data_IF_080776189787
#
_entry.id   IF_080776189787
#
_cell.length_a   1.000
_cell.length_b   1.000
_cell.length_c   1.000
_cell.angle_alpha   90.00
_cell.angle_beta   90.00
_cell.angle_gamma   90.00
#
_symmetry.space_group_name_H-M   'P 1'
#
loop_
_entity.id
_entity.type
_entity.pdbx_description
1 polymer ?
#
# COMPACT_ATOMS: atom_id res chain seq x y z
N UNK A 1 -97.16 38.66 -10.93
CA UNK A 1 -96.01 39.13 -9.90
C UNK A 1 -94.68 38.46 -10.05
N UNK A 2 -93.74 38.70 -9.98
CA UNK A 2 -92.23 38.29 -10.18
C UNK A 2 -91.79 37.17 -9.13
N UNK A 3 -90.92 35.81 -9.52
CA UNK A 3 -89.29 36.02 -9.10
C UNK A 3 -89.17 34.59 -10.03
N UNK A 4 -88.13 34.88 -10.97
CA UNK A 4 -87.02 35.21 -9.98
C UNK A 4 -86.41 34.58 -8.78
N UNK A 5 -86.14 32.98 -9.34
CA UNK A 5 -85.36 32.42 -8.27
C UNK A 5 -84.62 32.13 -9.04
N UNK A 6 -83.20 32.86 -8.51
CA UNK A 6 -81.59 32.46 -8.51
C UNK A 6 -81.47 30.85 -8.94
N UNK A 7 -81.22 29.92 -10.08
CA UNK A 7 -80.33 28.80 -9.98
C UNK A 7 -79.33 28.83 -9.36
N UNK A 8 -79.23 28.38 -8.13
CA UNK A 8 -78.22 27.93 -6.87
C UNK A 8 -77.36 26.04 -8.21
N UNK A 9 -76.30 27.23 -8.70
CA UNK A 9 -75.46 25.74 -9.34
C UNK A 9 -75.36 24.83 -8.51
N UNK A 10 -75.75 23.97 -8.07
CA UNK A 10 -75.75 22.47 -7.24
C UNK A 10 -74.44 22.39 -8.02
N UNK A 11 -73.62 21.41 -6.55
CA UNK A 11 -71.89 21.09 -6.71
C UNK A 11 -72.14 20.09 -7.66
N UNK A 12 -71.59 18.95 -8.92
CA UNK A 12 -71.32 18.67 -9.53
C UNK A 12 -71.05 17.02 -8.56
N UNK A 13 -71.70 16.04 -8.85
CA UNK A 13 -71.10 15.11 -8.01
C UNK A 13 -69.94 14.69 -8.61
N UNK A 14 -69.45 13.66 -6.83
CA UNK A 14 -68.01 13.43 -7.13
C UNK A 14 -67.77 12.55 -8.17
N UNK A 15 -68.51 11.50 -8.45
CA UNK A 15 -67.94 11.04 -10.05
C UNK A 15 -67.89 12.00 -11.10
N UNK A 16 -68.87 13.24 -11.29
CA UNK A 16 -68.37 13.84 -12.45
C UNK A 16 -67.14 14.55 -12.27
N UNK A 17 -67.02 15.07 -10.63
CA UNK A 17 -65.51 16.26 -10.43
C UNK A 17 -63.99 15.15 -10.95
N UNK A 18 -64.58 13.70 -10.36
CA UNK A 18 -63.37 12.93 -10.63
C UNK A 18 -63.03 12.53 -12.01
N UNK A 19 -64.18 12.51 -13.00
CA UNK A 19 -63.94 12.29 -14.08
C UNK A 19 -63.67 13.19 -15.00
N UNK A 20 -64.05 14.40 -14.66
CA UNK A 20 -63.60 15.88 -14.83
C UNK A 20 -61.56 16.27 -14.58
N UNK A 21 -61.37 15.70 -13.53
CA UNK A 21 -59.85 16.01 -13.10
C UNK A 21 -59.33 14.54 -13.78
N UNK A 22 -59.71 13.58 -13.91
CA UNK A 22 -59.18 12.46 -14.81
C UNK A 22 -58.55 13.21 -16.14
N UNK A 23 -59.96 13.34 -16.98
CA UNK A 23 -59.98 14.14 -18.23
C UNK A 23 -58.49 15.28 -18.61
N UNK A 24 -58.51 15.95 -17.18
CA UNK A 24 -57.87 17.03 -17.91
C UNK A 24 -56.32 16.43 -17.44
N UNK A 25 -55.73 16.21 -15.98
CA UNK A 25 -54.65 15.23 -15.84
C UNK A 25 -54.24 14.73 -17.50
N UNK A 26 -54.87 13.90 -17.17
CA UNK A 26 -54.75 12.65 -19.03
C UNK A 26 -54.92 13.63 -20.14
N UNK A 27 -55.01 14.81 -20.70
CA UNK A 27 -54.87 15.45 -21.56
C UNK A 27 -53.54 16.53 -20.85
N UNK A 28 -53.22 16.97 -20.05
CA UNK A 28 -52.00 17.69 -19.47
C UNK A 28 -50.65 16.13 -19.45
N UNK A 29 -50.82 15.53 -19.60
CA UNK A 29 -49.73 14.29 -19.61
C UNK A 29 -49.69 13.85 -21.32
N UNK A 30 -50.73 14.28 -21.94
CA UNK A 30 -51.23 13.92 -22.90
C UNK A 30 -50.29 14.80 -24.03
N UNK A 31 -50.36 16.55 -23.51
CA UNK A 31 -49.56 17.35 -24.39
C UNK A 31 -48.48 17.41 -23.58
N UNK A 32 -47.82 16.55 -22.48
CA UNK A 32 -46.42 16.92 -22.00
C UNK A 32 -45.79 15.41 -22.51
N UNK A 33 -45.89 15.25 -23.76
CA UNK A 33 -45.17 13.71 -24.40
C UNK A 33 -43.80 13.41 -24.31
N UNK A 34 -43.20 14.72 -23.84
CA UNK A 34 -41.45 14.50 -23.88
C UNK A 34 -41.12 13.86 -22.28
N UNK A 35 -41.91 14.59 -21.82
CA UNK A 35 -41.59 14.19 -20.18
C UNK A 35 -42.30 13.03 -19.96
N UNK A 36 -43.13 12.15 -20.46
CA UNK A 36 -43.62 10.68 -19.95
C UNK A 36 -42.92 10.01 -20.78
N UNK A 37 -42.63 10.08 -22.49
CA UNK A 37 -41.25 9.18 -22.90
C UNK A 37 -40.36 9.39 -22.21
N UNK A 38 -39.51 10.66 -21.25
CA UNK A 38 -38.52 10.55 -20.60
C UNK A 38 -38.42 9.47 -19.19
N UNK A 39 -39.49 9.68 -18.71
CA UNK A 39 -39.94 8.98 -17.49
C UNK A 39 -40.60 7.74 -17.60
N UNK A 40 -41.00 7.15 -18.90
CA UNK A 40 -40.79 5.60 -19.27
C UNK A 40 -39.77 5.29 -19.85
N UNK A 41 -39.13 5.63 -20.66
CA UNK A 41 -37.52 4.92 -21.13
C UNK A 41 -36.20 5.26 -20.41
N UNK A 42 -36.60 6.37 -19.18
CA UNK A 42 -35.27 6.45 -17.71
C UNK A 42 -35.31 5.04 -17.49
N UNK A 43 -36.23 3.85 -16.95
CA UNK A 43 -35.66 2.59 -16.38
C UNK A 43 -35.41 1.90 -17.53
N UNK A 44 -35.80 1.72 -18.79
CA UNK A 44 -35.15 0.71 -19.61
C UNK A 44 -33.58 1.12 -20.08
N UNK A 45 -33.16 2.69 -20.00
CA UNK A 45 -31.82 2.88 -20.05
C UNK A 45 -30.63 2.42 -18.80
N UNK A 46 -31.42 2.81 -17.46
CA UNK A 46 -31.27 2.04 -16.78
C UNK A 46 -30.52 0.89 -16.41
N UNK A 47 -31.24 -0.12 -16.56
CA UNK A 47 -31.46 -1.68 -17.04
C UNK A 47 -30.69 -1.94 -17.81
N UNK A 48 -30.12 -0.95 -19.50
CA UNK A 48 -29.60 -1.56 -20.76
C UNK A 48 -27.91 -1.15 -19.53
N UNK A 49 -27.97 -0.10 -19.09
CA UNK A 49 -26.43 0.26 -18.30
C UNK A 49 -26.05 -0.61 -17.34
N UNK A 50 -26.92 -1.37 -16.55
CA UNK A 50 -26.82 -1.92 -15.42
C UNK A 50 -26.38 -3.14 -15.84
N UNK A 51 -27.09 -3.93 -17.23
CA UNK A 51 -26.69 -5.09 -18.45
C UNK A 51 -25.24 -4.71 -18.77
N UNK A 52 -25.12 -4.11 -19.29
CA UNK A 52 -24.05 -3.58 -20.15
C UNK A 52 -22.79 -3.44 -18.99
N UNK A 53 -22.85 -2.97 -17.77
CA UNK A 53 -21.92 -3.05 -16.47
C UNK A 53 -21.50 -4.13 -16.23
N UNK A 54 -22.57 -4.97 -15.83
CA UNK A 54 -22.51 -6.80 -15.47
C UNK A 54 -21.67 -7.24 -16.32
N UNK A 55 -22.02 -7.36 -18.00
CA UNK A 55 -21.40 -8.13 -18.78
C UNK A 55 -19.53 -7.57 -19.01
N UNK A 56 -19.17 -6.45 -18.80
CA UNK A 56 -18.05 -5.90 -18.41
C UNK A 56 -17.49 -6.18 -17.95
N UNK A 57 -17.88 -6.78 -16.06
CA UNK A 57 -17.86 -6.73 -15.38
C UNK A 57 -17.14 -8.68 -15.61
N UNK A 58 -17.83 -9.05 -15.77
CA UNK A 58 -17.69 -10.49 -15.53
C UNK A 58 -16.96 -10.96 -16.50
N UNK A 59 -16.81 -10.58 -18.04
CA UNK A 59 -15.83 -10.33 -18.99
C UNK A 59 -14.10 -10.01 -18.39
N UNK A 60 -14.35 -9.00 -17.07
CA UNK A 60 -12.89 -8.66 -16.40
C UNK A 60 -12.77 -9.65 -15.38
N UNK A 61 -13.97 -10.19 -14.31
CA UNK A 61 -13.36 -11.41 -13.19
C UNK A 61 -13.09 -12.74 -13.99
N UNK A 62 -13.29 -13.00 -15.59
CA UNK A 62 -13.46 -14.16 -15.83
C UNK A 62 -11.92 -14.54 -16.66
N UNK A 63 -11.12 -13.55 -16.39
CA UNK A 63 -10.14 -13.15 -16.90
C UNK A 63 -9.11 -14.91 -15.49
N UNK A 64 -8.51 -15.26 -16.48
CA UNK A 64 -7.23 -16.50 -15.68
C UNK A 64 -6.48 -15.70 -14.74
N UNK A 65 -6.13 -14.02 -14.64
CA UNK A 65 -5.79 -14.05 -13.73
C UNK A 65 -6.31 -13.18 -12.68
N UNK A 66 -7.65 -13.14 -12.67
CA UNK A 66 -9.08 -12.79 -11.70
C UNK A 66 -9.31 -14.53 -10.76
N UNK A 67 -8.87 -15.67 -11.48
CA UNK A 67 -9.71 -16.66 -10.86
C UNK A 67 -8.12 -17.61 -10.17
N UNK A 68 -8.57 -17.95 -9.11
CA UNK A 68 -8.00 -18.66 -8.34
C UNK A 68 -7.63 -20.07 -9.30
N UNK A 69 -6.28 -20.67 -9.41
CA UNK A 69 -5.88 -21.67 -10.44
C UNK A 69 -6.64 -22.87 -9.75
N UNK A 70 -7.00 -24.13 -10.72
CA UNK A 70 -7.72 -25.08 -10.04
C UNK A 70 -7.30 -26.79 -10.86
N UNK A 71 -7.34 -27.75 -10.41
CA UNK A 71 -7.19 -28.62 -11.32
C UNK A 71 -8.44 -29.70 -11.24
N UNK A 72 -8.65 -30.37 -12.23
CA UNK A 72 -10.08 -31.55 -12.24
C UNK A 72 -9.30 -32.79 -11.83
N UNK A 73 -9.90 -33.18 -10.47
CA UNK A 73 -9.57 -34.35 -9.60
C UNK A 73 -10.62 -35.41 -10.61
N UNK A 74 -11.19 -35.33 -10.89
CA UNK A 74 -11.93 -36.12 -11.71
C UNK A 74 -12.97 -35.81 -12.90
N UNK A 75 -12.24 -36.21 -13.94
CA UNK A 75 -12.82 -36.17 -15.04
C UNK A 75 -14.09 -37.18 -15.96
N UNK A 76 -14.90 -37.19 -16.15
CA UNK A 76 -15.83 -38.08 -17.11
C UNK A 76 -15.70 -37.55 -18.88
N UNK A 77 -14.89 -38.35 -19.53
CA UNK A 77 -14.51 -38.02 -20.79
C UNK A 77 -14.19 -36.53 -20.95
N UNK A 78 -14.16 -35.39 -21.59
CA UNK A 78 -14.01 -33.89 -21.65
C UNK A 78 -14.35 -33.28 -21.05
N UNK A 79 -15.69 -33.57 -20.05
CA UNK A 79 -16.47 -32.68 -18.68
C UNK A 79 -15.15 -33.08 -16.89
N UNK A 80 -15.01 -32.25 -16.54
CA UNK A 80 -14.72 -31.97 -15.47
C UNK A 80 -15.79 -31.83 -14.47
N UNK A 81 -15.76 -33.07 -13.60
CA UNK A 81 -17.15 -33.24 -12.63
C UNK A 81 -16.30 -33.10 -11.13
N UNK A 82 -15.43 -33.12 -10.36
CA UNK A 82 -14.79 -32.33 -9.76
C UNK A 82 -13.43 -31.52 -10.39
N UNK A 83 -13.84 -30.14 -9.20
CA UNK A 83 -12.69 -29.30 -9.25
C UNK A 83 -11.93 -28.69 -8.65
N UNK A 84 -10.72 -29.08 -7.87
CA UNK A 84 -10.36 -28.84 -6.80
C UNK A 84 -9.29 -27.76 -7.22
N UNK A 85 -9.70 -26.21 -6.19
CA UNK A 85 -9.13 -25.01 -6.36
C UNK A 85 -7.77 -24.55 -5.45
N UNK A 86 -6.77 -23.99 -5.36
CA UNK A 86 -5.90 -23.70 -4.36
C UNK A 86 -4.67 -22.89 -4.97
N UNK A 87 -4.29 -22.27 -4.08
CA UNK A 87 -2.45 -21.45 -4.46
C UNK A 87 -1.90 -22.93 -5.14
N UNK A 88 -1.59 -24.03 -4.94
CA UNK A 88 -0.95 -24.87 -4.87
C UNK A 88 -1.51 -25.13 -6.76
N UNK A 89 -2.16 -25.07 -6.88
CA UNK A 89 -2.72 -25.11 -8.46
C UNK A 89 -2.43 -24.08 -9.15
N UNK A 90 -2.35 -22.69 -8.61
CA UNK A 90 -2.24 -21.71 -9.52
C UNK A 90 -0.91 -20.97 -9.76
N UNK A 91 -0.79 -20.04 -11.01
CA UNK A 91 0.25 -18.78 -10.82
C UNK A 91 0.05 -18.00 -10.52
N UNK A 92 1.73 -17.06 -10.07
CA UNK A 92 2.24 -15.88 -9.57
C UNK A 92 1.10 -15.07 -10.13
N UNK A 93 0.09 -14.94 -10.98
CA UNK A 93 -0.54 -13.83 -11.83
C UNK A 93 -2.36 -14.36 -10.71
N UNK A 94 -2.01 -15.29 -10.40
CA UNK A 94 -3.87 -16.00 -10.01
C UNK A 94 -3.53 -16.25 -8.36
N UNK A 95 -2.75 -16.17 -8.01
CA UNK A 95 -2.56 -16.46 -6.55
C UNK A 95 -3.54 -15.52 -5.70
N UNK A 96 -3.31 -14.18 -6.04
CA UNK A 96 -4.05 -13.26 -5.37
C UNK A 96 -5.94 -13.37 -5.46
N UNK A 97 -6.16 -14.16 -6.29
CA UNK A 97 -7.22 -14.41 -6.54
C UNK A 97 -7.78 -15.66 -5.31
N UNK A 98 -6.76 -16.50 -4.71
CA UNK A 98 -7.06 -17.47 -4.34
C UNK A 98 -7.45 -16.98 -2.61
N UNK A 99 -8.12 -17.84 -2.20
CA UNK A 99 -8.29 -18.23 -0.17
C UNK A 99 -7.44 -18.63 0.19
N UNK A 100 -6.39 -17.55 0.88
CA UNK A 100 -5.25 -17.87 1.68
C UNK A 100 -5.50 -18.52 3.41
N UNK A 101 -5.69 -20.07 3.55
CA UNK A 101 -6.14 -20.27 4.85
C UNK A 101 -4.70 -20.10 6.00
N UNK A 102 -3.89 -20.78 5.00
CA UNK A 102 -2.03 -20.55 6.35
C UNK A 102 -1.47 -20.01 5.04
N UNK A 103 -1.54 -18.51 5.99
CA UNK A 103 -0.37 -17.70 5.64
C UNK A 103 1.05 -18.34 5.47
N UNK A 104 2.01 -18.40 4.38
CA UNK A 104 3.27 -18.13 4.99
C UNK A 104 4.06 -17.06 5.62
N UNK A 105 5.08 -17.74 6.40
CA UNK A 105 6.11 -16.83 7.23
C UNK A 105 6.99 -15.98 6.34
N UNK A 106 5.98 -14.90 6.17
CA UNK A 106 7.41 -13.64 5.23
C UNK A 106 8.43 -12.97 6.22
N UNK A 107 9.49 -12.96 5.66
CA UNK A 107 11.02 -12.53 6.31
C UNK A 107 10.26 -11.24 6.36
N UNK A 108 10.83 -10.15 7.50
CA UNK A 108 10.26 -8.68 7.62
C UNK A 108 11.28 -7.94 6.67
N UNK A 109 10.90 -6.84 6.07
CA UNK A 109 11.50 -6.30 4.89
C UNK A 109 11.60 -4.74 5.64
N UNK A 110 12.84 -3.79 5.63
CA UNK A 110 12.40 -2.32 5.41
C UNK A 110 12.08 -2.14 4.20
N UNK A 111 11.04 -0.59 4.25
CA UNK A 111 10.90 -0.03 3.02
C UNK A 111 11.91 0.95 2.53
N UNK A 112 13.19 0.19 1.40
CA UNK A 112 13.80 1.30 0.83
C UNK A 112 13.82 1.56 -0.32
N UNK A 113 14.68 3.09 -0.76
CA UNK A 113 14.30 3.38 -1.68
C UNK A 113 15.01 2.52 -3.45
N UNK A 114 13.87 2.63 -4.40
CA UNK A 114 14.85 2.73 -5.29
C UNK A 114 16.28 3.62 -5.96
N UNK A 115 17.33 2.64 -6.36
CA UNK A 115 18.48 3.47 -6.76
C UNK A 115 18.23 4.92 -7.18
N UNK A 116 17.68 5.33 -8.11
CA UNK A 116 17.09 7.00 -8.58
C UNK A 116 16.94 7.40 -7.45
N UNK A 117 16.59 7.35 -6.37
CA UNK A 117 15.65 7.96 -5.31
C UNK A 117 16.43 8.39 -4.56
N UNK A 118 17.66 7.56 -3.76
CA UNK A 118 17.94 7.14 -2.69
C UNK A 118 18.95 8.84 -2.65
N UNK A 119 18.90 9.46 -1.21
CA UNK A 119 19.28 10.54 -0.84
C UNK A 119 20.45 10.52 -1.44
N UNK A 120 21.20 11.64 -1.63
CA UNK A 120 22.64 12.62 -2.22
C UNK A 120 22.70 13.70 -1.96
N UNK A 121 23.47 14.32 -2.42
CA UNK A 121 23.74 16.05 -1.53
C UNK A 121 23.30 16.80 -2.66
N UNK A 122 22.64 17.86 -2.10
CA UNK A 122 21.62 18.60 -3.01
C UNK A 122 21.67 19.58 -2.16
N UNK A 123 21.02 21.03 -3.51
CA UNK A 123 20.84 22.46 -2.75
C UNK A 123 20.10 22.36 -0.99
N UNK A 124 19.19 21.44 -1.20
CA UNK A 124 18.38 21.60 0.30
C UNK A 124 18.71 20.28 1.18
N UNK A 125 19.43 19.65 1.01
CA UNK A 125 20.35 18.67 1.69
C UNK A 125 21.84 18.99 1.47
N UNK A 126 22.79 19.97 1.73
CA UNK A 126 23.67 20.32 1.49
C UNK A 126 25.13 19.75 1.92
N UNK A 127 24.48 18.99 3.44
CA UNK A 127 25.62 18.05 4.44
C UNK A 127 26.70 17.64 3.63
N UNK A 128 27.78 17.19 3.44
CA UNK A 128 28.96 16.78 2.85
C UNK A 128 29.11 15.13 2.72
N UNK A 129 28.15 14.41 4.00
CA UNK A 129 28.45 13.56 4.35
C UNK A 129 27.36 12.73 3.63
N UNK A 130 26.59 13.17 2.97
CA UNK A 130 25.60 12.76 1.74
C UNK A 130 26.27 11.98 0.32
N UNK A 131 26.12 11.14 0.07
CA UNK A 131 26.76 11.03 -1.38
C UNK A 131 26.66 11.44 -2.64
N UNK A 132 27.63 11.53 -3.11
CA UNK A 132 27.67 12.28 -4.41
C UNK A 132 26.22 12.22 -5.58
N UNK A 133 26.04 12.95 -6.04
CA UNK A 133 24.72 12.43 -6.98
C UNK A 133 25.01 11.64 -8.31
N UNK A 134 25.98 11.73 -8.77
CA UNK A 134 26.35 11.24 -10.04
C UNK A 134 26.16 9.80 -9.50
N UNK A 135 26.46 9.16 -8.11
CA UNK A 135 26.14 7.78 -7.97
C UNK A 135 24.42 6.91 -8.13
N UNK A 136 23.77 8.05 -8.68
CA UNK A 136 22.60 7.96 -8.90
C UNK A 136 22.27 7.40 -10.41
N UNK A 137 23.61 7.68 -10.85
CA UNK A 137 23.38 7.16 -12.75
C UNK A 137 23.88 6.03 -12.86
N UNK A 138 24.91 5.43 -12.21
CA UNK A 138 24.87 3.77 -12.59
C UNK A 138 24.49 2.83 -10.76
N UNK A 139 23.33 3.59 -10.63
CA UNK A 139 22.80 2.38 -9.29
C UNK A 139 23.78 2.27 -7.85
N UNK A 140 24.97 3.10 -7.87
CA UNK A 140 25.44 2.97 -6.78
C UNK A 140 25.15 3.49 -5.52
N UNK A 141 24.55 4.66 -5.32
CA UNK A 141 24.03 5.00 -4.16
C UNK A 141 24.07 3.98 -3.02
N UNK A 142 24.54 4.32 -1.86
CA UNK A 142 24.16 3.78 -0.32
C UNK A 142 22.79 4.52 -0.18
N UNK A 143 21.76 2.93 0.38
CA UNK A 143 20.88 3.62 1.26
C UNK A 143 21.14 4.34 2.46
N UNK A 144 20.55 5.63 2.82
CA UNK A 144 20.87 6.64 3.65
C UNK A 144 20.21 5.92 5.08
N UNK A 145 20.48 5.84 5.87
CA UNK A 145 19.57 6.00 7.22
C UNK A 145 20.41 6.66 8.26
N UNK A 146 19.48 7.65 9.00
CA UNK A 146 19.92 8.74 9.71
C UNK A 146 19.49 8.06 11.22
N UNK A 147 20.56 8.46 12.39
CA UNK A 147 20.48 8.19 13.74
C UNK A 147 20.98 9.49 14.66
N UNK A 148 20.15 9.30 16.15
CA UNK A 148 20.44 10.52 17.18
C UNK A 148 20.25 9.43 18.30
N UNK A 149 20.40 10.74 19.56
CA UNK A 149 20.19 10.30 21.01
C UNK A 149 20.95 10.89 21.63
N UNK A 150 20.39 10.65 23.23
CA UNK A 150 21.34 11.79 24.05
C UNK A 150 23.14 11.38 24.26
N UNK A 151 23.53 9.72 23.60
CA UNK A 151 24.75 9.52 23.75
C UNK A 151 25.02 9.01 21.89
N UNK A 152 25.75 9.65 21.74
CA UNK A 152 26.26 9.62 20.80
C UNK A 152 26.97 8.57 20.63
N UNK A 153 27.94 7.57 21.53
CA UNK A 153 28.76 6.63 21.40
C UNK A 153 28.09 5.32 21.73
N UNK A 154 26.69 5.57 21.87
CA UNK A 154 26.21 4.46 22.74
C UNK A 154 25.11 4.36 21.18
N UNK A 155 25.01 5.16 20.72
CA UNK A 155 23.45 5.53 19.34
C UNK A 155 24.79 4.90 18.14
N UNK A 156 25.95 5.00 17.99
CA UNK A 156 27.16 4.69 16.95
C UNK A 156 27.36 3.53 16.68
N UNK A 157 27.22 2.97 18.06
CA UNK A 157 27.36 1.37 18.56
C UNK A 157 25.93 0.59 18.43
N UNK A 158 25.00 1.07 18.81
CA UNK A 158 23.93 0.38 18.38
C UNK A 158 23.56 0.62 17.03
N UNK A 159 23.57 1.78 16.29
CA UNK A 159 23.47 1.82 14.81
C UNK A 159 24.10 1.06 14.07
N UNK A 160 25.58 0.58 14.36
CA UNK A 160 26.42 -0.77 13.88
C UNK A 160 26.22 -2.27 14.02
N UNK A 161 25.41 -2.32 15.00
CA UNK A 161 24.88 -2.90 15.20
C UNK A 161 23.72 -3.69 14.21
N UNK A 162 22.91 -2.55 14.11
CA UNK A 162 21.45 -2.87 13.10
C UNK A 162 21.91 -3.20 11.38
N UNK A 163 23.26 -2.75 11.24
CA UNK A 163 23.50 -3.19 10.22
C UNK A 163 24.80 -4.31 9.76
N UNK A 164 24.43 -5.79 9.56
CA UNK A 164 25.98 -6.66 9.84
C UNK A 164 26.63 -6.35 8.14
N UNK A 165 27.74 -6.58 8.73
CA UNK A 165 29.01 -6.48 7.76
C UNK A 165 28.92 -7.95 7.14
N UNK A 166 27.89 -9.32 7.51
CA UNK A 166 28.00 -10.43 6.55
C UNK A 166 26.30 -10.21 6.35
N UNK A 167 26.59 -11.41 5.68
CA UNK A 167 25.20 -11.58 4.78
C UNK A 167 24.88 -13.42 4.71
N UNK A 168 23.92 -13.89 5.77
CA UNK A 168 24.05 -15.31 5.75
C UNK A 168 22.55 -16.11 4.92
N UNK A 169 23.15 -17.38 4.27
CA UNK A 169 21.79 -17.61 3.41
C UNK A 169 21.83 -19.41 3.29
N UNK A 170 21.20 -20.29 3.99
CA UNK A 170 20.99 -21.24 3.72
C UNK A 170 19.66 -21.65 2.54
N UNK A 171 20.75 -22.70 1.59
CA UNK A 171 20.21 -22.83 0.50
C UNK A 171 18.66 -23.83 0.91
N UNK A 172 18.66 -24.40 1.81
CA UNK A 172 17.57 -25.28 2.55
C UNK A 172 16.65 -24.97 3.19
N UNK A 173 17.24 -23.95 3.48
CA UNK A 173 15.39 -23.28 4.47
C UNK A 173 15.75 -21.31 3.88
N UNK A 174 15.70 -21.08 2.81
CA UNK A 174 16.12 -19.99 2.29
C UNK A 174 14.94 -19.03 2.97
N UNK A 175 13.39 -19.03 3.26
CA UNK A 175 12.99 -18.34 3.70
C UNK A 175 13.50 -17.50 5.20
N UNK A 176 13.56 -18.74 6.27
CA UNK A 176 14.34 -18.74 7.42
C UNK A 176 15.04 -17.93 7.70
N UNK A 177 16.39 -18.51 7.13
CA UNK A 177 17.36 -17.56 6.50
C UNK A 177 17.31 -16.11 6.14
N UNK A 178 16.46 -16.07 5.35
CA UNK A 178 16.27 -14.39 4.68
C UNK A 178 15.58 -13.79 6.18
N UNK A 179 14.94 -14.15 7.20
CA UNK A 179 14.14 -13.55 8.43
C UNK A 179 15.05 -13.13 9.31
N UNK A 180 16.96 -14.31 9.21
CA UNK A 180 18.07 -13.45 10.34
C UNK A 180 18.95 -12.24 9.64
N UNK A 181 18.57 -11.81 8.33
CA UNK A 181 19.21 -10.73 7.37
C UNK A 181 18.15 -9.39 7.54
N UNK A 182 19.22 -8.13 7.35
CA UNK A 182 18.64 -7.37 7.45
C UNK A 182 17.75 -6.88 5.97
N UNK A 183 16.69 -7.21 5.61
CA UNK A 183 16.47 -6.90 3.96
C UNK A 183 15.67 -5.45 3.70
N UNK A 184 15.42 -5.18 2.62
CA UNK A 184 14.39 -3.74 2.26
C UNK A 184 14.15 -4.59 0.46
N UNK A 185 12.87 -3.94 0.66
CA UNK A 185 12.24 -3.41 -0.61
C UNK A 185 12.12 -2.10 -0.95
N UNK A 186 12.00 -2.04 -2.47
CA UNK A 186 11.57 -1.06 -3.39
C UNK A 186 10.13 -0.98 -3.72
N UNK A 187 9.19 -2.43 -3.60
CA UNK A 187 7.97 -2.76 -3.61
C UNK A 187 7.14 -1.84 -2.93
N UNK A 188 6.34 -1.27 -3.33
CA UNK A 188 5.48 -0.54 -2.83
C UNK A 188 4.61 -1.76 -2.09
N UNK A 189 4.21 -1.26 -0.65
CA UNK A 189 3.04 -1.83 0.29
C UNK A 189 1.81 -2.30 -0.20
N UNK A 190 0.70 -3.20 0.40
CA UNK A 190 -0.42 -3.49 0.08
C UNK A 190 -1.02 -2.92 1.47
N UNK A 191 -2.13 -3.59 1.63
CA UNK A 191 -2.74 -3.58 2.53
C UNK A 191 -2.84 -4.11 3.68
N UNK A 192 -2.69 -5.65 2.76
CA UNK A 192 -2.43 -7.23 3.82
C UNK A 192 -1.23 -7.40 3.63
N UNK A 193 -0.55 -8.15 3.83
CA UNK A 193 0.78 -9.32 4.03
C UNK A 193 0.67 -10.35 3.90
N UNK A 194 -0.34 -11.17 3.33
CA UNK A 194 -0.71 -12.51 2.50
C UNK A 194 0.33 -13.00 1.69
N UNK A 195 0.54 -11.55 0.89
CA UNK A 195 1.52 -11.96 -0.54
C UNK A 195 2.46 -10.64 -0.24
N UNK A 196 3.20 -11.07 0.33
CA UNK A 196 4.73 -10.18 0.60
C UNK A 196 5.33 -9.15 -0.66
N UNK A 197 4.66 -8.25 -1.32
CA UNK A 197 5.04 -7.82 -2.55
C UNK A 197 6.53 -7.77 -3.25
N UNK A 198 7.38 -7.54 -2.40
CA UNK A 198 9.09 -7.82 -2.47
C UNK A 198 9.43 -9.24 -3.46
N UNK A 199 8.52 -10.14 -3.10
CA UNK A 199 8.67 -11.39 -3.91
C UNK A 199 8.02 -11.73 -5.56
N UNK A 200 6.95 -10.80 -5.28
CA UNK A 200 5.35 -10.58 -6.47
C UNK A 200 6.22 -9.48 -7.63
N UNK A 201 6.63 -8.90 -7.07
CA UNK A 201 7.40 -7.82 -7.66
C UNK A 201 8.22 -8.15 -8.93
N UNK A 202 9.02 -7.24 -10.20
CA UNK A 202 10.17 -7.58 -10.66
C UNK A 202 11.25 -6.49 -9.93
N UNK A 203 11.61 -6.14 -9.02
CA UNK A 203 12.47 -5.67 -8.41
C UNK A 203 13.34 -6.36 -7.40
N UNK A 204 14.78 -6.28 -7.47
CA UNK A 204 15.23 -6.65 -6.82
C UNK A 204 15.13 -6.59 -4.90
N UNK A 205 15.47 -7.51 -4.12
CA UNK A 205 15.39 -7.76 -2.91
C UNK A 205 16.74 -7.44 -2.30
N UNK A 206 16.51 -6.07 -1.72
CA UNK A 206 17.92 -5.47 -0.79
C UNK A 206 18.30 -6.43 0.10
N UNK A 207 19.50 -6.93 0.45
CA UNK A 207 20.04 -7.36 1.54
C UNK A 207 21.16 -6.24 2.37
N UNK A 208 20.73 -5.44 3.69
CA UNK A 208 21.56 -4.93 3.87
C UNK A 208 22.91 -4.82 4.62
N UNK A 209 24.57 -4.04 4.16
CA UNK A 209 25.26 -4.75 4.91
C UNK A 209 26.18 -2.76 4.90
N UNK A 210 26.82 -2.83 6.27
CA UNK A 210 27.94 -1.88 5.86
C UNK A 210 28.81 -1.48 5.17
N UNK A 211 28.61 -2.62 4.04
CA UNK A 211 29.86 -2.53 3.02
C UNK A 211 29.47 -3.76 2.14
N UNK A 212 29.64 -3.51 0.65
CA UNK A 212 29.06 -4.56 -0.24
C UNK A 212 30.61 -4.49 -0.93
N UNK A 213 30.67 -6.32 -1.01
CA UNK A 213 31.64 -6.84 -1.43
C UNK A 213 31.36 -7.18 -3.29
N UNK A 214 32.25 -7.51 -3.51
CA UNK A 214 32.59 -7.55 -5.57
C UNK A 214 31.25 -8.66 -5.35
N UNK A 215 30.88 -8.86 -6.70
CA UNK A 215 29.99 -9.26 -7.44
C UNK A 215 28.71 -9.81 -5.64
N UNK A 216 28.36 -8.46 -5.35
CA UNK A 216 27.24 -8.82 -4.62
C UNK A 216 25.66 -9.12 -4.87
N UNK A 217 25.47 -9.34 -6.49
CA UNK A 217 24.56 -9.78 -6.54
C UNK A 217 23.96 -11.09 -7.42
N UNK A 218 23.22 -11.44 -6.83
CA UNK A 218 22.75 -13.19 -6.99
C UNK A 218 21.52 -13.52 -7.03
N UNK A 219 21.11 -14.69 -7.63
CA UNK A 219 19.55 -15.27 -7.83
C UNK A 219 19.09 -16.38 -6.79
N UNK A 220 18.23 -16.12 -6.19
CA UNK A 220 18.11 -17.18 -5.44
C UNK A 220 16.26 -18.22 -5.84
N UNK A 221 16.25 -19.30 -6.02
CA UNK A 221 15.45 -20.23 -6.13
C UNK A 221 14.12 -20.05 -4.92
N UNK A 222 13.17 -18.86 -5.06
CA UNK A 222 12.02 -19.11 -3.52
C UNK A 222 11.00 -19.33 -3.79
N UNK A 223 10.16 -20.84 -3.15
CA UNK A 223 9.35 -21.54 -3.21
C UNK A 223 7.75 -20.88 -2.77
N UNK A 224 7.22 -20.78 -3.92
CA UNK A 224 5.46 -20.39 -3.21
C UNK A 224 4.76 -21.38 -3.52
N UNK A 225 4.59 -21.54 -2.63
CA UNK A 225 3.43 -22.95 -2.87
C UNK A 225 3.89 -23.93 -3.89
N UNK A 226 3.48 -24.04 -5.03
CA UNK A 226 4.18 -25.04 -5.69
C UNK A 226 4.43 -24.28 -6.82
N UNK A 227 4.74 -23.45 -6.59
CA UNK A 227 5.83 -22.63 -8.28
C UNK A 227 7.21 -22.25 -7.54
N UNK A 228 8.09 -22.30 -8.33
CA UNK A 228 9.20 -21.74 -8.10
C UNK A 228 9.57 -20.55 -8.39
N UNK A 229 10.53 -19.57 -8.00
CA UNK A 229 10.55 -18.47 -9.17
C UNK A 229 12.09 -17.90 -8.17
N UNK A 230 12.87 -17.41 -9.28
CA UNK A 230 14.71 -16.80 -9.46
C UNK A 230 14.36 -15.41 -9.09
N UNK A 231 14.31 -15.29 -7.49
CA UNK A 231 14.49 -14.31 -6.92
C UNK A 231 15.79 -13.67 -7.12
N UNK A 232 15.94 -12.31 -7.65
CA UNK A 232 16.97 -11.30 -7.71
C UNK A 232 17.36 -10.83 -6.22
N UNK A 233 18.87 -11.28 -5.45
CA UNK A 233 19.05 -10.45 -4.63
C UNK A 233 20.60 -9.75 -4.27
N UNK A 234 20.47 -8.27 -4.02
CA UNK A 234 21.11 -7.05 -4.16
C UNK A 234 21.85 -6.77 -2.81
N UNK A 235 23.16 -6.73 -2.88
CA UNK A 235 23.64 -6.45 -1.54
C UNK A 235 23.63 -4.47 -1.87
N UNK A 236 22.95 -3.62 -0.91
CA UNK A 236 22.71 -2.39 -0.80
C UNK A 236 23.65 -1.96 0.72
N UNK A 237 24.44 -1.04 0.62
CA UNK A 237 25.36 -0.59 1.21
C UNK A 237 24.10 0.61 2.07
N UNK A 238 24.39 0.23 3.50
CA UNK A 238 23.80 1.13 4.44
C UNK A 238 24.23 2.51 4.79
N UNK A 239 24.76 3.49 4.71
CA UNK A 239 24.84 4.71 4.96
C UNK A 239 24.33 5.20 6.33
N UNK A 240 25.00 4.88 7.25
CA UNK A 240 24.68 5.62 8.85
C UNK A 240 25.45 6.80 9.17
N UNK A 241 23.87 7.90 9.03
CA UNK A 241 24.60 9.13 9.45
C UNK A 241 24.39 9.89 10.71
N UNK A 242 24.83 10.21 11.56
CA UNK A 242 24.37 11.09 13.20
C UNK A 242 23.84 12.48 12.45
N UNK A 243 22.83 12.63 13.25
CA UNK A 243 22.45 14.01 13.44
C UNK A 243 22.24 14.36 14.90
N UNK A 244 22.82 15.60 15.75
CA UNK A 244 22.56 16.11 16.52
C UNK A 244 21.00 16.41 17.61
N UNK A 245 20.34 16.07 16.56
CA UNK A 245 18.97 16.20 17.41
C UNK A 245 17.59 15.25 16.55
N UNK A 246 16.87 14.84 17.49
CA UNK A 246 15.47 14.24 16.72
C UNK A 246 15.46 15.67 15.74
N UNK A 247 14.80 17.07 15.86
CA UNK A 247 14.50 17.80 14.95
C UNK A 247 15.50 17.33 13.40
N UNK A 248 16.74 17.98 13.46
CA UNK A 248 17.30 17.54 12.49
C UNK A 248 17.15 16.48 11.47
N UNK A 249 17.32 15.79 12.40
CA UNK A 249 16.61 14.30 11.44
C UNK A 249 14.83 14.14 10.76
N UNK A 250 14.09 14.56 11.61
CA UNK A 250 13.25 14.56 11.04
C UNK A 250 13.13 15.91 9.65
N UNK A 251 13.76 16.76 10.15
CA UNK A 251 13.50 18.03 9.00
C UNK A 251 14.22 17.41 7.54
N UNK A 252 15.25 16.80 7.67
CA UNK A 252 16.16 15.99 6.62
C UNK A 252 15.05 15.12 5.96
N UNK A 253 14.83 13.91 6.69
CA UNK A 253 13.44 13.23 6.23
C UNK A 253 12.54 13.73 5.19
N UNK A 254 12.00 15.02 5.96
CA UNK A 254 11.19 15.82 5.44
C UNK A 254 11.58 16.36 4.34
N UNK A 255 12.41 16.65 3.87
CA UNK A 255 12.93 18.07 2.74
C UNK A 255 13.33 16.12 1.83
N UNK A 256 13.41 15.23 2.27
CA UNK A 256 13.66 14.09 1.22
C UNK A 256 12.34 13.68 0.27
N UNK A 257 11.23 14.15 0.72
CA UNK A 257 9.88 13.72 0.51
C UNK A 257 10.25 15.10 -0.63
N UNK A 258 9.21 14.14 -1.90
CA UNK A 258 8.74 15.47 -3.28
C UNK A 258 8.43 16.65 -2.38
N UNK A 259 7.68 16.69 -1.58
CA UNK A 259 6.67 17.96 -1.28
C UNK A 259 7.41 18.47 -0.13
N UNK A 260 8.28 18.37 0.48
CA UNK A 260 9.13 18.49 1.37
C UNK A 260 10.31 19.04 1.13
N UNK A 261 10.39 19.98 -0.51
CA UNK A 261 11.84 20.40 -0.79
C UNK A 261 11.14 21.31 -2.18
N UNK A 262 11.94 22.30 -2.19
CA UNK A 262 10.88 23.73 -2.80
C UNK A 262 11.39 23.40 -4.37
N UNK A 263 12.65 22.25 -4.68
CA UNK A 263 12.51 21.78 -6.09
C UNK A 263 11.65 20.86 -6.56
N UNK A 264 11.01 20.25 -5.42
CA UNK A 264 10.10 19.01 -5.77
C UNK A 264 10.70 17.40 -6.11
N UNK A 265 11.76 17.95 -5.73
CA UNK A 265 12.93 16.16 -6.31
C UNK A 265 12.66 15.09 -5.00
N UNK A 266 12.88 14.00 -5.29
CA UNK A 266 13.03 12.59 -4.68
C UNK A 266 14.58 12.82 -4.22
N UNK A 267 14.30 12.55 -2.61
CA UNK A 267 15.58 12.29 -2.15
C UNK A 267 15.38 11.50 -0.95
N UNK A 268 15.25 10.46 -1.20
CA UNK A 268 14.26 9.47 -0.18
C UNK A 268 15.60 8.76 0.97
N UNK A 269 15.43 8.58 2.10
CA UNK A 269 16.34 8.46 3.71
C UNK A 269 15.35 7.76 3.99
N UNK A 270 15.96 6.22 4.28
CA UNK A 270 14.75 5.22 4.72
C UNK A 270 14.12 5.42 6.06
N UNK A 271 15.42 6.03 7.11
CA UNK A 271 14.01 6.16 8.09
C UNK A 271 15.69 6.62 8.91
N UNK A 272 14.93 7.46 10.07
CA UNK A 272 15.63 7.71 11.42
C UNK A 272 15.35 7.30 12.57
N UNK A 273 16.67 6.97 13.47
CA UNK A 273 15.99 6.77 14.39
C UNK A 273 16.74 7.54 15.67
N UNK A 274 16.26 7.30 16.87
CA UNK A 274 16.47 8.01 17.47
C UNK A 274 16.20 7.54 19.16
N UNK A 275 17.26 6.83 19.47
CA UNK A 275 17.64 6.55 20.80
C UNK A 275 17.74 6.88 22.01
N UNK A 276 16.85 8.48 22.06
CA UNK A 276 16.47 8.99 23.34
C UNK A 276 17.42 9.06 24.34
N UNK A 277 17.57 8.71 25.54
CA UNK A 277 17.72 8.52 26.72
C UNK A 277 18.49 6.97 27.03
N UNK A 278 18.44 6.08 26.07
CA UNK A 278 18.97 4.43 26.30
C UNK A 278 20.26 4.69 26.65
N UNK A 279 20.15 3.63 27.69
CA UNK A 279 21.77 3.31 28.14
C UNK A 279 21.40 1.62 28.31
N UNK A 280 22.58 1.08 29.31
CA UNK A 280 22.55 -0.18 29.29
C UNK A 280 21.17 -1.21 30.05
N UNK A 281 20.70 -0.37 30.76
CA UNK A 281 19.28 -1.30 31.19
C UNK A 281 18.12 -0.73 30.69
N UNK A 282 18.21 0.28 29.68
CA UNK A 282 16.94 1.04 29.67
C UNK A 282 16.98 1.35 27.89
N UNK A 283 15.77 0.49 26.90
CA UNK A 283 16.28 0.96 25.59
C UNK A 283 14.84 1.33 24.88
N UNK A 284 15.05 3.03 24.81
CA UNK A 284 14.41 3.75 23.94
C UNK A 284 14.27 3.74 22.77
N UNK A 285 13.63 3.82 22.04
CA UNK A 285 13.79 4.24 20.46
C UNK A 285 12.21 4.75 19.73
N UNK A 286 12.34 6.17 19.21
CA UNK A 286 11.62 6.53 18.41
C UNK A 286 12.32 6.15 17.07
N UNK A 287 11.40 5.85 15.97
CA UNK A 287 11.48 5.79 14.53
C UNK A 287 10.66 6.40 13.82
N UNK A 288 11.24 7.50 12.75
CA UNK A 288 11.06 8.01 11.89
C UNK A 288 10.82 7.53 10.21
N UNK A 289 9.84 7.15 9.48
CA UNK A 289 9.89 6.66 7.86
C UNK A 289 9.10 7.91 7.61
N UNK A 290 9.18 7.61 5.74
CA UNK A 290 8.59 8.41 5.02
C UNK A 290 7.59 7.28 5.05
N UNK A 291 5.97 7.79 5.22
CA UNK A 291 4.99 6.78 5.11
C UNK A 291 3.99 7.56 3.61
N UNK A 292 5.35 7.91 2.37
CA UNK A 292 4.57 7.52 0.83
C UNK A 292 3.65 6.66 0.29
N UNK A 293 3.57 5.17 1.10
CA UNK A 293 3.33 4.39 0.44
C UNK A 293 1.69 4.26 1.44
N UNK A 294 1.26 4.80 2.78
CA UNK A 294 0.76 4.59 3.77
C UNK A 294 -0.91 4.80 2.79
N UNK A 295 -0.96 5.89 1.55
CA UNK A 295 -1.72 5.80 0.53
C UNK A 295 -3.22 6.19 1.73
N UNK A 296 -3.02 7.24 2.43
CA UNK A 296 -4.53 7.75 3.84
C UNK A 296 -5.43 8.78 3.42
N UNK A 297 -6.64 7.69 2.72
CA UNK A 297 -7.44 8.82 2.14
C UNK A 297 -8.81 9.11 3.77
N UNK A 298 -8.20 8.36 4.35
CA UNK A 298 -9.23 8.57 6.23
C UNK A 298 -10.75 7.44 5.54
N UNK A 299 -11.10 6.81 4.44
CA UNK A 299 -12.12 5.81 4.16
C UNK A 299 -11.32 4.79 3.96
N UNK A 300 -10.17 4.37 3.52
CA UNK A 300 -9.73 3.19 2.97
C UNK A 300 -8.54 2.41 4.12
N UNK A 301 -8.79 1.61 3.87
CA UNK A 301 -7.48 0.63 4.49
C UNK A 301 -6.10 1.49 4.31
N UNK A 302 -5.24 1.23 5.27
CA UNK A 302 -3.73 2.00 5.17
C UNK A 302 -3.20 0.93 4.82
N UNK A 303 -2.37 0.95 3.60
CA UNK A 303 -1.05 0.66 3.72
C UNK A 303 0.08 0.09 4.80
N UNK A 304 0.45 -1.32 4.78
CA UNK A 304 1.39 -1.96 6.00
C UNK A 304 2.54 -0.97 5.64
N UNK A 305 3.03 -0.55 6.98
CA UNK A 305 4.36 -0.06 7.09
C UNK A 305 5.67 -1.19 6.91
N UNK A 306 6.57 -0.95 7.03
CA UNK A 306 7.90 -2.08 6.48
C UNK A 306 9.07 -1.57 7.58
N UNK A 307 9.00 -1.56 8.90
CA UNK A 307 9.98 -1.79 9.94
C UNK A 307 10.49 -2.36 9.91
N UNK A 308 11.83 -1.98 10.89
CA UNK A 308 12.95 -3.56 11.09
C UNK A 308 12.25 -4.21 12.31
N UNK A 309 12.50 -5.08 12.56
CA UNK A 309 12.33 -6.27 13.69
C UNK A 309 13.39 -6.09 14.63
N UNK A 310 12.86 -5.17 15.78
CA UNK A 310 13.59 -5.47 16.67
C UNK A 310 13.15 -6.39 17.96
N UNK A 311 14.12 -7.78 17.61
CA UNK A 311 13.86 -8.82 18.75
C UNK A 311 14.96 -8.38 20.10
N UNK A 312 14.60 -8.13 20.68
CA UNK A 312 14.73 -7.92 22.24
C UNK A 312 13.89 -8.91 23.20
N UNK A 313 14.62 -9.40 24.21
CA UNK A 313 13.65 -10.33 24.87
C UNK A 313 13.28 -10.15 26.06
N UNK A 314 12.26 -8.64 26.02
CA UNK A 314 11.44 -8.11 27.07
C UNK A 314 10.40 -7.04 26.08
N UNK A 315 9.48 -7.41 26.59
CA UNK A 315 8.22 -6.88 25.70
C UNK A 315 8.26 -5.07 25.68
N UNK A 316 8.09 -4.93 24.24
CA UNK A 316 7.94 -3.54 23.88
C UNK A 316 6.76 -3.13 23.84
N UNK A 317 7.04 -2.09 24.49
CA UNK A 317 4.96 -1.04 24.53
C UNK A 317 5.18 -0.05 22.97
N UNK A 318 4.66 -0.42 22.06
CA UNK A 318 4.54 0.21 20.52
C UNK A 318 4.09 0.96 20.80
N UNK A 319 4.05 2.34 20.76
CA UNK A 319 3.28 3.83 20.84
C UNK A 319 3.77 3.96 19.25
N UNK A 320 2.99 3.59 18.21
CA UNK A 320 3.18 3.85 16.64
C UNK A 320 2.46 5.24 16.72
N UNK A 321 3.30 6.55 16.76
CA UNK A 321 3.04 7.73 16.39
C UNK A 321 2.88 8.08 14.78
N UNK A 322 1.97 8.20 14.03
CA UNK A 322 1.70 8.72 12.60
C UNK A 322 1.20 9.83 12.42
N UNK A 323 2.35 10.98 12.17
CA UNK A 323 2.40 12.48 12.09
C UNK A 323 2.02 11.81 10.47
N UNK A 324 1.23 12.45 10.07
CA UNK A 324 0.74 13.12 8.75
C UNK A 324 0.61 14.00 9.07
N UNK A 325 2.12 15.02 8.55
CA UNK A 325 1.95 16.69 8.92
C UNK A 325 0.90 17.23 9.69
N UNK A 326 1.23 16.72 11.37
CA UNK A 326 1.36 18.33 12.09
C UNK A 326 2.35 17.96 13.10
N UNK A 327 3.13 19.05 13.19
CA UNK A 327 4.04 18.97 14.31
C UNK A 327 2.75 19.75 15.73
N UNK A 328 2.89 18.87 16.81
CA UNK A 328 2.14 19.04 17.34
C UNK A 328 3.13 18.37 18.97
N UNK A 329 3.84 19.69 19.41
CA UNK A 329 4.23 19.85 21.42
C UNK A 329 2.98 19.43 21.76
N UNK A 330 2.51 18.35 22.67
CA UNK A 330 1.86 19.01 23.44
C UNK A 330 2.52 18.66 24.83
N UNK A 331 2.86 19.84 25.88
CA UNK A 331 3.65 20.14 26.69
C UNK A 331 2.65 20.05 28.17
N UNK A 332 2.75 20.22 29.20
CA UNK A 332 2.03 19.98 30.71
C UNK A 332 1.80 18.62 31.16
N UNK A 333 2.38 18.73 32.57
CA UNK A 333 2.75 19.03 33.33
C UNK A 333 4.03 18.70 34.24
#
# INVERSE_FOLDING_TARGET
MTNGGNRHNEPASFWTQANALLRKNLTFQKRNVKTNVRLILFPFVLCILLLLLQNLLNKQFDKAKNKCGCICTKTQGEQCLEKKCGVQYSDFDQVGACPITNPPEWPPFLQTPDPQYRAVRTDFLPFSDFPNPLCRNNGSCPITMLFTGTNQSLGEVLSGNMIPSTFGINNTDVMDSLATNVLGSASKTENTNFLEPAFFSDLPIYYLQSQCGKNSTFSIPIQISTTSRQQELRCAQALRLWRNSSSEVNNELYKGYRKGNTARKINEIVAGYDFLNSNENIFNVSIWYNATYKNDTGFDPIALARDPKCEFGHKIEDTVSSSAAQAHRVGHL
#
